data_IF_082497102676
#
_entry.id   IF_082497102676
#
_cell.length_a   1.000
_cell.length_b   1.000
_cell.length_c   1.000
_cell.angle_alpha   90.00
_cell.angle_beta   90.00
_cell.angle_gamma   90.00
#
_symmetry.space_group_name_H-M   'P 1'
#
loop_
_entity.id
_entity.type
_entity.pdbx_description
1 polymer ?
#
# COMPACT_ATOMS: atom_id res chain seq x y z
N UNK A 1 -14.18 3.72 -6.05
CA UNK A 1 -12.73 3.51 -6.56
C UNK A 1 -12.55 1.97 -6.78
N UNK A 2 -12.22 1.34 -8.17
CA UNK A 2 -11.68 0.17 -7.98
C UNK A 2 -10.59 -0.80 -7.81
N UNK A 3 -10.21 -1.37 -7.00
CA UNK A 3 -8.80 -1.48 -5.92
C UNK A 3 -8.22 -2.90 -6.65
N UNK A 4 -9.47 -3.29 -7.69
CA UNK A 4 -9.02 -4.93 -7.94
C UNK A 4 -8.33 -4.64 -9.63
N UNK A 5 -8.09 -3.36 -9.90
CA UNK A 5 -7.05 -3.09 -10.98
C UNK A 5 -5.89 -2.25 -10.49
N UNK A 6 -4.61 -2.90 -10.81
CA UNK A 6 -3.35 -1.48 -10.64
C UNK A 6 -3.44 -0.71 -11.76
N UNK A 7 -3.84 0.76 -11.47
CA UNK A 7 -3.80 1.71 -12.11
C UNK A 7 -2.76 2.53 -12.44
N UNK A 8 -1.42 1.92 -12.34
CA UNK A 8 -0.35 2.91 -12.07
C UNK A 8 0.39 2.49 -13.69
N UNK A 9 1.30 3.12 -13.80
CA UNK A 9 1.98 2.56 -15.49
C UNK A 9 2.96 1.44 -14.53
N UNK A 10 3.09 0.40 -15.39
CA UNK A 10 4.73 -0.19 -14.89
C UNK A 10 4.49 -0.24 -13.41
N UNK A 11 3.67 -1.66 -12.69
CA UNK A 11 3.37 -1.71 -11.76
C UNK A 11 4.74 -2.84 -11.01
N UNK A 12 4.90 -3.71 -11.98
CA UNK A 12 6.54 -4.43 -11.45
C UNK A 12 7.68 -3.79 -10.92
N UNK A 13 7.80 -2.75 -11.94
CA UNK A 13 8.50 -1.99 -11.41
C UNK A 13 8.62 -0.96 -9.92
N UNK A 14 7.09 -0.85 -9.78
CA UNK A 14 6.97 0.12 -8.32
C UNK A 14 6.78 -1.48 -7.30
N UNK A 15 6.89 -2.57 -7.81
CA UNK A 15 6.70 -3.63 -7.02
C UNK A 15 7.87 -4.10 -6.48
N UNK A 16 9.25 -4.04 -7.62
CA UNK A 16 10.92 -4.20 -6.92
C UNK A 16 11.20 -2.99 -6.10
N UNK A 17 11.00 -1.88 -6.68
CA UNK A 17 11.21 -0.67 -5.84
C UNK A 17 11.11 -1.46 -4.30
N UNK A 18 9.38 -1.32 -4.00
CA UNK A 18 8.96 -1.51 -2.83
C UNK A 18 9.88 -2.83 -1.95
N UNK A 19 10.26 -3.67 -2.60
CA UNK A 19 10.77 -4.97 -2.39
C UNK A 19 12.37 -5.01 -1.95
N UNK A 20 12.79 -4.08 -3.12
CA UNK A 20 14.24 -3.62 -2.52
C UNK A 20 14.60 -2.59 -1.00
N UNK A 21 13.26 -1.66 -1.52
CA UNK A 21 13.27 -1.35 -0.24
C UNK A 21 13.26 -2.14 1.43
N UNK A 22 12.43 -2.97 1.46
CA UNK A 22 12.36 -3.62 2.44
C UNK A 22 13.79 -4.66 2.71
N UNK A 23 14.37 -5.29 1.70
CA UNK A 23 15.87 -5.89 1.89
C UNK A 23 16.76 -5.42 2.67
N UNK A 24 16.93 -6.27 3.87
CA UNK A 24 17.95 -6.19 5.11
C UNK A 24 17.08 -5.74 6.15
N UNK A 25 15.88 -5.50 6.18
CA UNK A 25 14.83 -4.80 7.24
C UNK A 25 14.11 -6.05 7.83
N UNK A 26 14.32 -5.84 9.43
CA UNK A 26 13.40 -6.62 10.27
C UNK A 26 11.88 -6.58 10.04
N UNK A 27 11.16 -7.16 10.30
CA UNK A 27 9.73 -6.89 10.53
C UNK A 27 9.34 -5.94 11.25
N UNK A 28 9.79 -5.25 12.01
CA UNK A 28 9.49 -3.80 13.09
C UNK A 28 10.20 -2.82 11.69
N UNK A 29 10.62 -2.83 11.40
CA UNK A 29 11.38 -2.08 10.28
C UNK A 29 11.03 -1.62 9.44
N UNK A 30 10.03 -3.15 8.52
CA UNK A 30 9.29 -2.95 7.43
C UNK A 30 7.69 -2.58 7.82
N UNK A 31 7.11 -2.72 8.60
CA UNK A 31 5.82 -2.48 9.12
C UNK A 31 6.16 -0.86 9.34
N UNK A 32 7.01 -0.16 10.06
CA UNK A 32 7.46 1.00 9.80
C UNK A 32 7.56 1.90 9.01
N UNK A 33 8.15 1.05 8.15
CA UNK A 33 8.01 1.63 6.43
C UNK A 33 6.99 1.54 6.05
N UNK A 34 6.43 0.51 5.80
CA UNK A 34 4.51 0.36 5.34
C UNK A 34 3.72 1.83 6.00
N UNK A 35 4.28 2.41 7.21
CA UNK A 35 3.17 3.49 7.59
C UNK A 35 3.71 4.26 7.59
N UNK A 36 5.17 4.90 7.35
CA UNK A 36 5.30 6.13 6.37
C UNK A 36 4.58 6.22 5.14
N UNK A 37 4.95 5.01 4.36
CA UNK A 37 4.58 5.11 3.01
C UNK A 37 3.21 5.35 2.95
N UNK A 38 2.26 4.91 3.48
CA UNK A 38 0.62 5.13 3.45
C UNK A 38 0.72 6.45 3.96
N UNK A 39 1.37 7.01 5.02
CA UNK A 39 1.23 8.13 4.91
C UNK A 39 1.52 9.38 4.38
N UNK A 40 2.89 9.29 3.45
CA UNK A 40 2.98 10.02 2.05
C UNK A 40 2.33 9.46 1.12
N UNK A 41 1.71 8.46 0.93
CA UNK A 41 0.56 8.38 -0.09
C UNK A 41 -1.04 9.07 0.14
N UNK A 42 -1.12 9.03 1.25
CA UNK A 42 -2.61 9.86 1.99
C UNK A 42 -2.36 11.50 1.82
N UNK A 43 -1.00 11.76 2.15
CA UNK A 43 -0.56 13.62 1.74
C UNK A 43 -0.66 13.50 0.23
N UNK A 44 -0.32 12.76 -0.68
CA UNK A 44 -0.75 13.19 -2.07
C UNK A 44 -2.12 13.10 -2.50
N UNK A 45 -3.08 11.89 -1.76
CA UNK A 45 -4.23 11.85 -2.51
C UNK A 45 -5.29 13.07 -2.04
N UNK A 46 -4.86 13.61 -0.81
CA UNK A 46 -5.65 14.89 -0.79
C UNK A 46 -7.12 14.36 0.13
N UNK A 47 -7.64 13.86 -0.36
CA UNK A 47 -9.42 13.09 -0.26
C UNK A 47 -9.74 12.15 0.87
N UNK A 48 -10.12 12.32 1.43
CA UNK A 48 -10.41 11.55 3.03
C UNK A 48 -11.70 10.45 2.15
N UNK A 49 -12.28 10.84 1.23
CA UNK A 49 -13.66 9.48 0.44
C UNK A 49 -12.69 8.47 0.30
N UNK A 50 -11.62 8.99 -0.68
CA UNK A 50 -10.76 7.65 -1.09
C UNK A 50 -10.02 6.84 -0.03
N UNK A 51 -9.36 8.00 0.71
CA UNK A 51 -8.58 7.29 1.79
C UNK A 51 -9.49 6.11 2.69
N UNK A 52 -10.64 6.47 2.98
CA UNK A 52 -11.81 6.01 3.65
C UNK A 52 -12.11 4.60 2.69
N UNK A 53 -12.29 4.61 1.44
CA UNK A 53 -12.43 3.54 0.54
C UNK A 53 -11.07 2.58 0.51
N UNK A 54 -10.06 2.90 0.47
CA UNK A 54 -8.90 2.39 0.53
C UNK A 54 -8.28 1.33 1.52
N UNK A 55 -8.81 2.02 3.28
CA UNK A 55 -9.31 1.56 4.09
C UNK A 55 -9.65 0.13 4.27
N UNK A 56 -11.03 0.27 3.58
CA UNK A 56 -12.20 -1.09 4.00
C UNK A 56 -11.81 -1.99 2.86
N UNK A 57 -11.01 -1.70 1.60
CA UNK A 57 -10.66 -2.33 0.28
C UNK A 57 -9.50 -3.50 1.48
N UNK A 58 -8.87 -3.14 1.61
CA UNK A 58 -7.10 -3.25 2.41
C UNK A 58 -7.71 -4.36 3.76
N UNK A 59 -9.15 -4.14 4.64
CA UNK A 59 -9.36 -5.02 5.38
C UNK A 59 -10.07 -6.04 4.78
N UNK A 60 -10.83 -6.24 3.62
CA UNK A 60 -11.51 -6.92 2.86
C UNK A 60 -10.36 -7.87 2.37
N UNK A 61 -9.20 -7.59 2.32
CA UNK A 61 -7.99 -8.04 1.75
C UNK A 61 -7.95 -9.13 2.18
N UNK A 62 -7.29 -8.94 3.44
CA UNK A 62 -6.59 -9.30 4.65
C UNK A 62 -7.66 -10.23 5.14
N UNK A 63 -8.87 -10.77 4.66
CA UNK A 63 -10.34 -11.10 5.22
C UNK A 63 -10.27 -12.67 4.59
N UNK A 64 -9.87 -12.62 3.66
CA UNK A 64 -9.60 -13.86 2.37
C UNK A 64 -9.21 -14.64 2.85
N UNK A 65 -9.69 -15.55 3.86
CA UNK A 65 -9.42 -17.05 4.32
C UNK A 65 -9.04 -18.00 3.12
N UNK A 66 -7.44 -18.03 2.74
CA UNK A 66 -7.22 -19.31 2.66
C UNK A 66 -6.86 -20.46 3.77
#
# INVERSE_FOLDING_TARGET
MNLETIAIPDPDDFYEALCREHGGKTLEESAALNIRLVFLLANQIKDRSVLVECLKAAGESGSRKS
#
